data_IF_209339153471
#
_entry.id   IF_209339153471
#
_cell.length_a   1.000
_cell.length_b   1.000
_cell.length_c   1.000
_cell.angle_alpha   90.00
_cell.angle_beta   90.00
_cell.angle_gamma   90.00
#
_symmetry.space_group_name_H-M   'P 1'
#
loop_
_entity.id
_entity.type
_entity.pdbx_description
1 polymer ?
#
# COMPACT_ATOMS: atom_id res chain seq x y z
N UNK A 1 -15.66 23.71 -15.52
CA UNK A 1 -17.21 23.18 -15.45
C UNK A 1 -17.28 23.05 -14.16
N UNK A 2 -18.76 23.03 -13.96
CA UNK A 2 -19.06 22.50 -12.80
C UNK A 2 -19.93 21.31 -12.63
N UNK A 3 -19.83 20.80 -11.59
CA UNK A 3 -20.63 18.76 -11.62
C UNK A 3 -21.65 19.29 -10.14
N UNK A 4 -22.51 17.91 -10.46
CA UNK A 4 -23.64 18.22 -9.72
C UNK A 4 -22.98 16.67 -7.71
N UNK A 5 -22.56 16.80 -7.21
CA UNK A 5 -22.77 16.11 -6.42
C UNK A 5 -23.54 15.43 -5.53
N UNK A 6 -24.03 14.46 -5.14
CA UNK A 6 -25.27 13.98 -4.41
C UNK A 6 -24.50 12.41 -3.57
N UNK A 7 -24.57 12.64 -2.19
CA UNK A 7 -24.49 11.19 -1.76
C UNK A 7 -23.34 10.57 -2.04
N UNK A 8 -22.22 11.35 -2.11
CA UNK A 8 -20.67 11.33 -2.23
C UNK A 8 -20.29 10.60 -3.59
N UNK A 9 -21.26 10.88 -4.92
CA UNK A 9 -21.23 10.55 -6.03
C UNK A 9 -21.16 11.94 -7.12
N UNK A 10 -20.57 12.13 -8.30
CA UNK A 10 -20.75 12.81 -9.26
C UNK A 10 -22.65 12.28 -10.00
N UNK A 11 -22.89 13.16 -10.09
CA UNK A 11 -24.26 13.21 -11.02
C UNK A 11 -24.79 13.80 -11.94
N UNK A 12 -23.98 14.45 -12.02
CA UNK A 12 -23.97 15.25 -13.46
C UNK A 12 -23.36 16.40 -13.54
N UNK A 13 -23.20 17.29 -14.82
CA UNK A 13 -22.65 18.27 -15.08
C UNK A 13 -23.83 19.79 -14.34
N UNK A 14 -23.68 20.83 -14.30
CA UNK A 14 -24.24 22.10 -14.28
C UNK A 14 -23.92 23.19 -14.12
N UNK A 15 -24.34 23.95 -14.54
CA UNK A 15 -24.25 25.98 -15.10
C UNK A 15 -24.47 26.55 -13.72
N UNK A 16 -25.47 26.12 -12.99
CA UNK A 16 -26.34 26.82 -12.07
C UNK A 16 -25.18 26.43 -10.33
N UNK A 17 -24.84 27.21 -9.80
CA UNK A 17 -24.19 27.71 -8.60
C UNK A 17 -24.96 27.79 -7.53
N UNK A 18 -26.38 28.30 -8.08
CA UNK A 18 -27.32 28.73 -6.66
C UNK A 18 -28.75 28.39 -6.56
N UNK A 19 -29.48 27.84 -5.79
CA UNK A 19 -30.88 27.30 -6.04
C UNK A 19 -30.73 25.94 -6.10
N UNK A 20 -29.52 25.14 -5.88
CA UNK A 20 -29.96 23.65 -6.21
C UNK A 20 -30.92 22.87 -5.62
N UNK A 21 -31.04 21.56 -5.75
CA UNK A 21 -32.01 20.61 -4.99
C UNK A 21 -31.48 19.88 -4.11
N UNK A 22 -32.23 19.80 -2.80
CA UNK A 22 -31.90 19.88 -1.74
C UNK A 22 -30.90 18.41 -1.88
N UNK A 23 -29.82 18.47 -1.05
CA UNK A 23 -29.26 17.48 -0.89
C UNK A 23 -27.97 17.27 -1.71
N UNK A 24 -28.28 18.00 -2.84
CA UNK A 24 -27.03 18.55 -3.92
C UNK A 24 -25.84 19.62 -4.05
N UNK A 25 -24.69 19.49 -4.18
CA UNK A 25 -23.90 20.34 -4.16
C UNK A 25 -23.27 20.52 -5.57
N UNK A 26 -22.86 21.88 -6.07
CA UNK A 26 -22.37 22.26 -7.31
C UNK A 26 -20.76 22.72 -6.74
N UNK A 27 -19.64 21.46 -7.18
CA UNK A 27 -18.46 21.85 -7.04
C UNK A 27 -17.67 21.94 -8.36
N UNK A 28 -16.56 22.55 -8.45
CA UNK A 28 -16.02 23.34 -9.46
C UNK A 28 -15.24 22.10 -9.69
N UNK A 29 -15.42 21.35 -11.05
CA UNK A 29 -14.30 20.22 -11.52
C UNK A 29 -13.24 20.87 -13.05
N UNK A 30 -12.32 20.06 -13.16
CA UNK A 30 -11.66 19.90 -14.32
C UNK A 30 -12.37 20.06 -15.71
N UNK A 31 -12.11 20.74 -16.69
CA UNK A 31 -12.85 20.77 -17.83
C UNK A 31 -12.74 19.77 -19.03
N UNK A 32 -12.55 18.24 -18.25
CA UNK A 32 -12.60 17.10 -18.80
C UNK A 32 -13.93 16.05 -18.72
N UNK A 33 -13.97 15.34 -20.11
CA UNK A 33 -15.24 14.73 -19.91
C UNK A 33 -15.37 13.82 -18.50
N UNK A 34 -17.12 13.95 -17.99
CA UNK A 34 -17.51 13.62 -16.80
C UNK A 34 -16.41 11.99 -16.50
N UNK A 35 -16.46 10.92 -17.19
CA UNK A 35 -15.99 9.57 -17.87
C UNK A 35 -14.70 9.53 -16.95
N UNK A 36 -13.97 10.21 -17.29
CA UNK A 36 -12.63 10.75 -16.61
C UNK A 36 -12.16 11.33 -15.39
N UNK A 37 -13.45 11.95 -14.72
CA UNK A 37 -13.79 12.53 -13.41
C UNK A 37 -14.18 11.57 -12.11
N UNK A 38 -14.02 11.65 -11.07
CA UNK A 38 -14.56 11.05 -9.39
C UNK A 38 -14.37 12.10 -8.80
N UNK A 39 -15.25 11.85 -7.67
CA UNK A 39 -15.38 12.52 -6.28
C UNK A 39 -14.46 11.37 -5.37
N UNK A 40 -13.65 12.65 -4.81
CA UNK A 40 -12.94 12.17 -3.60
C UNK A 40 -13.33 11.77 -2.38
N UNK A 41 -14.44 12.67 -2.11
CA UNK A 41 -14.89 12.88 -0.98
C UNK A 41 -15.17 14.05 -0.52
N UNK A 42 -14.10 15.19 -1.06
CA UNK A 42 -13.45 16.48 -0.72
C UNK A 42 -14.09 17.09 -2.35
N UNK A 43 -13.31 16.91 -3.35
CA UNK A 43 -12.80 17.84 -4.78
C UNK A 43 -13.52 16.24 -5.55
N UNK A 44 -13.27 17.21 -6.72
CA UNK A 44 -13.16 16.48 -8.15
C UNK A 44 -11.53 16.41 -8.32
N UNK A 45 -11.53 15.16 -8.81
CA UNK A 45 -10.45 14.66 -9.58
C UNK A 45 -10.13 13.66 -10.42
N UNK A 46 -9.41 13.32 -11.21
CA UNK A 46 -9.02 13.09 -13.20
C UNK A 46 -8.52 11.57 -12.19
N UNK A 47 -9.25 10.69 -13.35
CA UNK A 47 -9.01 9.23 -12.87
C UNK A 47 -7.60 8.85 -13.92
N UNK A 48 -6.96 8.06 -12.45
CA UNK A 48 -5.65 8.06 -13.38
C UNK A 48 -5.77 6.86 -14.52
N UNK A 49 -4.36 7.50 -15.46
CA UNK A 49 -4.42 6.46 -16.78
C UNK A 49 -4.14 4.62 -16.51
N UNK A 50 -3.72 4.05 -15.26
CA UNK A 50 -3.30 3.06 -14.47
C UNK A 50 -3.39 2.70 -13.61
N UNK A 51 -3.93 1.59 -13.25
CA UNK A 51 -4.37 1.54 -11.55
C UNK A 51 -3.33 1.78 -10.46
N UNK A 52 -3.01 2.09 -9.35
CA UNK A 52 -2.38 2.57 -8.30
C UNK A 52 -3.06 2.08 -6.55
N UNK A 53 -2.04 1.92 -5.88
CA UNK A 53 -2.75 1.61 -4.34
C UNK A 53 -3.67 2.44 -4.06
N UNK A 54 -3.93 3.59 -5.13
CA UNK A 54 -5.30 4.39 -4.25
C UNK A 54 -6.07 4.23 -5.32
N UNK A 55 -5.83 3.67 -6.73
CA UNK A 55 -7.09 3.57 -7.19
C UNK A 55 -6.89 1.75 -8.32
N UNK A 56 -8.13 1.04 -8.58
CA UNK A 56 -8.25 0.23 -9.83
C UNK A 56 -9.34 0.24 -10.61
N UNK A 57 -9.06 -0.28 -11.73
CA UNK A 57 -9.52 -1.07 -12.49
C UNK A 57 -10.52 -2.42 -12.73
N UNK A 58 -11.67 -2.19 -12.72
CA UNK A 58 -12.50 -3.41 -12.75
C UNK A 58 -12.97 -3.37 -13.69
N UNK A 59 -12.53 -4.14 -14.71
CA UNK A 59 -12.98 -5.14 -16.03
C UNK A 59 -13.34 -3.78 -16.89
N UNK A 60 -14.27 -2.82 -16.81
CA UNK A 60 -14.57 -2.28 -17.69
C UNK A 60 -15.14 -0.57 -16.56
N UNK A 61 -14.84 -0.57 -15.59
CA UNK A 61 -15.08 0.95 -14.53
C UNK A 61 -14.24 1.00 -14.28
N UNK A 62 -13.84 2.45 -13.68
CA UNK A 62 -13.20 2.81 -12.62
C UNK A 62 -13.51 2.65 -11.37
N UNK A 63 -13.44 2.35 -10.57
CA UNK A 63 -13.93 2.42 -8.81
C UNK A 63 -12.59 2.70 -7.90
N UNK A 64 -13.58 3.54 -6.81
CA UNK A 64 -12.95 4.34 -5.60
C UNK A 64 -12.77 3.31 -5.13
N UNK A 65 -11.48 2.99 -4.54
CA UNK A 65 -11.13 1.86 -3.62
C UNK A 65 -12.18 2.19 -1.97
N UNK A 66 -13.08 0.77 -2.36
CA UNK A 66 -13.60 1.32 -0.45
C UNK A 66 -12.10 1.06 0.49
N UNK A 67 -12.25 1.57 1.44
CA UNK A 67 -10.77 1.67 2.40
C UNK A 67 -10.99 0.01 2.90
N UNK A 68 -9.50 -0.57 2.68
CA UNK A 68 -9.30 -1.68 2.00
C UNK A 68 -10.28 -2.90 2.74
N UNK A 69 -10.80 -3.38 1.31
CA UNK A 69 -11.44 -4.51 1.78
C UNK A 69 -10.86 -5.96 1.07
N UNK A 70 -9.13 -5.45 0.46
CA UNK A 70 -8.56 -6.62 0.57
C UNK A 70 -7.68 -6.23 2.14
N UNK A 71 -7.86 -7.54 2.80
CA UNK A 71 -7.43 -7.68 3.81
C UNK A 71 -5.74 -7.95 3.68
N UNK A 72 -4.78 -7.82 4.59
CA UNK A 72 -3.30 -8.20 4.10
C UNK A 72 -3.08 -9.43 3.09
N UNK A 73 -2.34 -8.77 1.73
CA UNK A 73 -1.64 -9.70 0.88
C UNK A 73 -0.43 -10.46 1.02
N UNK A 74 -0.78 -11.88 2.02
CA UNK A 74 0.46 -12.29 2.78
C UNK A 74 1.34 -13.03 1.21
N UNK A 75 0.39 -13.61 0.48
CA UNK A 75 1.23 -14.61 -0.92
C UNK A 75 1.66 -12.90 -1.69
N UNK A 76 1.43 -11.92 -1.98
CA UNK A 76 1.93 -10.98 -2.59
C UNK A 76 3.57 -10.31 -2.37
N UNK A 77 2.96 -10.53 -0.47
CA UNK A 77 3.95 -9.57 0.48
C UNK A 77 5.41 -11.37 0.20
N UNK A 78 4.76 -12.14 0.97
CA UNK A 78 6.04 -13.19 0.13
C UNK A 78 6.38 -13.22 -0.96
N UNK A 79 6.02 -13.74 -2.24
CA UNK A 79 6.36 -13.66 -3.38
C UNK A 79 7.59 -11.81 -3.73
N UNK A 80 6.77 -10.73 -3.44
CA UNK A 80 7.86 -9.83 -3.88
C UNK A 80 8.92 -9.87 -2.63
N UNK A 81 8.78 -9.85 -1.53
CA UNK A 81 9.68 -10.35 -0.48
C UNK A 81 10.69 -11.41 -1.04
N UNK A 82 10.04 -12.28 -1.50
CA UNK A 82 11.34 -13.25 -1.59
C UNK A 82 12.27 -13.08 -2.97
N UNK A 83 11.81 -12.68 -4.07
CA UNK A 83 12.63 -11.80 -5.00
C UNK A 83 13.06 -10.89 -4.92
N UNK A 84 13.29 -9.84 -4.33
CA UNK A 84 14.37 -8.22 -3.41
C UNK A 84 15.45 -8.85 -3.29
N UNK A 85 16.22 -7.70 -3.51
CA UNK A 85 17.88 -7.43 -2.59
C UNK A 85 18.03 -7.76 -1.15
N UNK A 86 16.92 -7.15 -0.50
CA UNK A 86 16.70 -7.17 0.34
C UNK A 86 16.96 -9.17 1.56
N UNK A 87 16.00 -9.94 0.55
CA UNK A 87 15.69 -11.38 0.91
C UNK A 87 16.88 -11.80 1.23
N UNK A 88 18.12 -11.34 -0.57
CA UNK A 88 19.32 -12.23 -0.64
C UNK A 88 20.05 -11.75 0.38
N UNK A 89 19.92 -10.76 1.16
CA UNK A 89 21.30 -9.93 1.96
C UNK A 89 20.79 -10.39 3.45
N UNK A 90 19.56 -10.42 3.33
CA UNK A 90 18.88 -11.17 4.47
C UNK A 90 19.47 -12.96 4.35
N UNK A 91 19.24 -13.95 3.30
CA UNK A 91 19.59 -15.07 3.31
C UNK A 91 21.58 -15.21 3.35
N UNK A 92 21.82 -14.09 3.02
CA UNK A 92 23.12 -14.19 3.49
C UNK A 92 23.64 -13.94 4.33
N UNK A 93 23.11 -13.57 5.52
CA UNK A 93 23.33 -13.00 6.70
C UNK A 93 23.12 -14.57 7.47
N UNK A 94 21.81 -14.89 6.92
CA UNK A 94 21.24 -15.99 7.73
C UNK A 94 22.37 -18.09 7.43
N UNK A 95 23.07 -17.38 6.73
CA UNK A 95 24.55 -18.52 6.49
C UNK A 95 25.77 -18.35 7.26
N UNK A 96 25.71 -16.51 7.98
CA UNK A 96 27.17 -16.39 9.11
C UNK A 96 27.21 -16.48 10.32
N UNK A 97 25.97 -16.51 11.01
CA UNK A 97 25.73 -16.96 12.20
C UNK A 97 23.99 -17.81 12.53
N UNK A 98 24.23 -17.90 13.93
CA UNK A 98 22.99 -19.13 14.19
C UNK A 98 21.81 -18.16 14.30
N UNK A 99 22.37 -16.87 15.26
CA UNK A 99 21.52 -16.01 15.64
C UNK A 99 20.59 -15.27 14.25
N UNK A 100 21.57 -15.05 13.01
CA UNK A 100 20.75 -14.88 12.19
C UNK A 100 20.06 -15.55 11.24
N UNK A 101 20.36 -16.81 11.11
CA UNK A 101 19.84 -18.38 10.78
C UNK A 101 18.88 -18.51 11.22
N UNK A 102 18.33 -17.76 12.53
CA UNK A 102 16.69 -18.36 13.68
C UNK A 102 16.15 -16.89 13.57
N UNK A 103 16.90 -16.06 13.33
CA UNK A 103 15.85 -14.98 12.78
C UNK A 103 15.33 -14.91 11.45
N UNK A 104 15.96 -15.20 10.70
CA UNK A 104 15.48 -15.62 8.63
C UNK A 104 14.58 -16.77 9.05
N UNK A 105 14.58 -17.86 9.41
CA UNK A 105 13.99 -19.06 10.16
C UNK A 105 12.28 -18.48 10.35
N UNK A 106 12.54 -17.53 11.82
CA UNK A 106 11.21 -16.97 12.05
C UNK A 106 10.30 -16.12 11.02
N UNK A 107 11.24 -15.50 10.70
CA UNK A 107 10.37 -13.92 9.11
C UNK A 107 10.13 -15.17 8.22
N UNK A 108 10.61 -16.41 7.71
CA UNK A 108 9.84 -17.27 6.64
C UNK A 108 8.84 -17.88 7.57
N UNK A 109 9.33 -18.31 8.71
CA UNK A 109 7.68 -19.19 9.45
C UNK A 109 6.35 -17.99 9.13
N UNK A 110 7.14 -17.00 9.55
CA UNK A 110 5.60 -16.11 9.35
C UNK A 110 4.78 -16.03 8.25
N UNK A 111 5.82 -15.66 7.45
CA UNK A 111 5.37 -15.29 6.00
C UNK A 111 4.74 -16.39 5.27
N UNK A 112 5.09 -17.84 5.66
CA UNK A 112 4.37 -18.67 4.95
C UNK A 112 3.04 -19.67 6.14
N UNK A 113 3.25 -19.33 7.02
CA UNK A 113 2.58 -20.23 8.04
C UNK A 113 1.48 -19.57 9.10
N UNK A 114 1.89 -18.41 9.72
CA UNK A 114 1.23 -17.71 10.80
C UNK A 114 0.36 -16.61 10.26
N UNK A 115 1.01 -15.92 9.07
CA UNK A 115 0.32 -14.76 9.08
C UNK A 115 -0.09 -13.64 9.80
N UNK A 116 0.69 -13.44 10.71
CA UNK A 116 0.19 -12.07 11.36
C UNK A 116 0.95 -11.18 11.67
N UNK A 117 0.49 -10.07 11.70
CA UNK A 117 1.30 -8.97 11.38
C UNK A 117 2.18 -8.45 12.63
N UNK A 118 1.69 -8.75 13.72
CA UNK A 118 2.46 -8.67 15.00
C UNK A 118 3.62 -9.22 15.25
N UNK A 119 3.28 -10.52 14.22
CA UNK A 119 5.16 -11.51 14.27
C UNK A 119 5.56 -11.11 13.19
N UNK A 120 5.01 -10.68 12.00
CA UNK A 120 6.07 -9.89 11.23
C UNK A 120 6.78 -9.14 12.03
N UNK A 121 6.43 -8.00 12.02
CA UNK A 121 7.10 -6.86 12.54
C UNK A 121 8.00 -7.51 13.58
N UNK A 122 7.37 -8.13 14.57
CA UNK A 122 8.97 -9.00 15.45
C UNK A 122 10.09 -9.68 14.77
N UNK A 123 10.08 -10.42 13.94
CA UNK A 123 10.80 -11.18 12.95
C UNK A 123 11.17 -10.07 12.02
N UNK A 124 11.02 -9.27 11.28
CA UNK A 124 11.51 -8.20 10.89
C UNK A 124 12.57 -7.27 11.73
N UNK A 125 12.27 -7.12 12.84
CA UNK A 125 13.49 -6.58 14.34
C UNK A 125 14.39 -7.38 14.66
N UNK A 126 14.04 -9.08 15.06
CA UNK A 126 14.90 -9.70 15.27
C UNK A 126 15.98 -9.82 13.90
N UNK A 127 15.96 -10.06 12.50
CA UNK A 127 16.24 -10.05 11.46
C UNK A 127 17.38 -8.89 11.86
N UNK A 128 16.82 -7.73 11.50
CA UNK A 128 17.49 -6.67 12.07
C UNK A 128 18.60 -6.81 12.84
N UNK A 129 18.48 -7.23 13.87
CA UNK A 129 19.30 -7.06 15.51
C UNK A 129 20.64 -8.14 15.50
N UNK A 130 20.07 -9.09 14.51
CA UNK A 130 20.88 -10.24 14.19
C UNK A 130 22.03 -9.88 13.10
N UNK A 131 21.71 -8.99 12.34
CA UNK A 131 22.40 -8.75 11.07
C UNK A 131 23.38 -7.31 11.18
N UNK A 132 22.97 -6.57 12.57
CA UNK A 132 23.94 -5.59 13.06
C UNK A 132 25.39 -5.78 13.34
N UNK A 133 25.81 -7.37 13.96
CA UNK A 133 26.47 -7.98 14.24
C UNK A 133 27.11 -8.78 12.87
N UNK A 134 26.80 -8.64 12.09
CA UNK A 134 27.76 -8.90 10.72
C UNK A 134 28.54 -8.25 10.08
N UNK A 135 29.86 -8.17 10.01
CA UNK A 135 30.48 -6.98 9.74
C UNK A 135 30.40 -6.66 8.32
N UNK A 136 30.40 -7.97 7.15
CA UNK A 136 30.30 -7.86 6.10
C UNK A 136 28.68 -7.46 5.34
N UNK A 137 28.10 -7.06 6.11
CA UNK A 137 26.65 -7.22 5.94
C UNK A 137 26.31 -6.20 6.52
N UNK A 138 26.09 -6.27 7.91
CA UNK A 138 24.99 -4.87 8.47
C UNK A 138 23.94 -4.83 8.86
N UNK A 139 22.99 -4.06 8.97
CA UNK A 139 21.76 -3.79 9.03
C UNK A 139 21.30 -3.00 7.65
N UNK A 140 20.12 -3.17 7.14
CA UNK A 140 19.38 -2.61 6.13
C UNK A 140 19.68 -0.98 6.17
N UNK A 141 19.83 -0.70 5.31
CA UNK A 141 20.16 0.96 4.71
C UNK A 141 18.63 1.35 4.89
N UNK A 142 18.71 3.07 4.79
CA UNK A 142 17.46 4.17 4.75
C UNK A 142 16.92 3.66 3.60
N UNK A 143 17.49 3.68 2.77
CA UNK A 143 16.92 2.96 1.21
C UNK A 143 16.38 1.70 1.27
N UNK A 144 16.65 0.43 1.51
CA UNK A 144 16.46 -0.92 1.70
C UNK A 144 14.99 -0.67 2.81
N UNK A 145 15.37 0.09 4.18
CA UNK A 145 14.07 -0.19 4.72
C UNK A 145 12.67 0.79 4.01
N UNK A 146 12.78 1.74 3.57
CA UNK A 146 12.15 2.58 2.49
C UNK A 146 11.20 1.51 1.44
N UNK A 147 12.03 1.26 0.96
CA UNK A 147 12.14 0.04 -0.17
C UNK A 147 10.71 -0.97 0.80
N UNK A 148 11.27 -1.51 1.86
CA UNK A 148 10.28 -2.41 2.67
C UNK A 148 9.15 -1.70 2.86
N UNK A 149 9.22 -1.04 3.45
CA UNK A 149 7.94 -0.02 3.58
C UNK A 149 6.79 -0.65 2.57
N UNK A 150 7.58 0.18 1.72
CA UNK A 150 6.41 0.34 -0.02
C UNK A 150 6.03 -0.76 -0.14
N UNK A 151 7.03 -2.12 -0.17
CA UNK A 151 6.22 -3.40 -0.27
C UNK A 151 4.95 -3.79 0.66
N UNK A 152 5.29 -2.97 2.17
CA UNK A 152 4.04 -3.12 2.76
C UNK A 152 2.88 -2.97 2.82
N UNK A 153 3.14 -1.57 2.16
CA UNK A 153 1.87 -0.78 1.57
C UNK A 153 1.41 -1.50 0.56
N UNK A 154 1.97 -1.71 -0.07
CA UNK A 154 1.50 -2.27 -1.41
C UNK A 154 0.58 -3.45 -1.56
N UNK A 155 0.97 -4.41 -0.30
CA UNK A 155 0.29 -5.00 -0.04
C UNK A 155 -0.80 -5.57 1.26
N UNK A 156 -0.90 -4.57 1.26
CA UNK A 156 -1.71 -3.16 2.71
C UNK A 156 -1.92 -3.81 3.92
N UNK A 157 -0.50 -3.75 4.06
CA UNK A 157 0.10 -3.56 5.54
C UNK A 157 0.43 -2.14 6.14
N UNK A 158 0.23 -2.10 7.18
CA UNK A 158 0.25 -0.59 7.59
C UNK A 158 1.97 -0.49 8.44
N UNK A 159 2.99 0.25 7.68
CA UNK A 159 4.13 0.31 8.01
C UNK A 159 4.62 1.11 9.24
N UNK A 160 3.55 1.32 9.89
CA UNK A 160 3.50 1.93 11.05
C UNK A 160 3.92 1.60 12.51
N UNK A 161 3.32 -0.11 12.08
CA UNK A 161 3.26 -1.28 12.86
C UNK A 161 4.66 -1.69 13.33
N UNK A 162 5.84 -1.63 12.01
CA UNK A 162 6.88 -2.38 11.62
C UNK A 162 8.06 -1.24 12.58
N UNK A 163 8.83 -1.33 13.33
CA UNK A 163 10.30 -0.80 13.54
C UNK A 163 11.25 -1.30 12.17
N UNK A 164 11.01 0.11 10.80
CA UNK A 164 11.74 0.20 10.23
C UNK A 164 12.52 1.53 10.11
#
# INVERSE_FOLDING_TARGET
MNVLVFEDAIAGITEQLDNLPVGFTAVEAPDLPLEQLYWDGAIVRIKPEQPSSLHVWEVDQWVLPQPNVFGENWQGLTEILTGSGFWTKAYDASTRTLKANSAFTVLLAVLTSTQRVDRLANALALLRGAMIGIGAIGDFTPDELEEIAQILRDNGFNPEEFEL
#
